data_IF_714672602758
#
_entry.id   IF_714672602758
#
_cell.length_a   1.000
_cell.length_b   1.000
_cell.length_c   1.000
_cell.angle_alpha   90.00
_cell.angle_beta   90.00
_cell.angle_gamma   90.00
#
_symmetry.space_group_name_H-M   'P 1'
#
loop_
_entity.id
_entity.type
_entity.pdbx_description
1 polymer ?
#
# COMPACT_ATOMS: atom_id res chain seq x y z
N UNK A 1 -2.23 3.64 -7.67
CA UNK A 1 -1.77 2.64 -8.36
C UNK A 1 -2.99 2.63 -9.39
N UNK A 2 -3.55 2.17 -10.50
CA UNK A 2 -4.31 1.98 -11.52
C UNK A 2 -4.07 0.88 -12.24
N UNK A 3 -2.57 0.12 -11.82
CA UNK A 3 -2.47 -1.32 -12.31
C UNK A 3 -3.32 -2.58 -11.95
N UNK A 4 -3.80 -3.11 -12.95
CA UNK A 4 -4.74 -4.39 -12.10
C UNK A 4 -3.72 -5.89 -11.54
N UNK A 5 -2.75 -5.53 -11.54
CA UNK A 5 -1.65 -6.51 -11.32
C UNK A 5 -0.54 -5.72 -9.91
N UNK A 6 -0.84 -5.03 -9.37
CA UNK A 6 -0.18 -4.02 -8.28
C UNK A 6 0.76 -4.38 -7.40
N UNK A 7 1.00 -6.21 -7.38
CA UNK A 7 1.63 -6.95 -6.19
C UNK A 7 3.06 -7.01 -6.93
N UNK A 8 4.46 -6.70 -6.35
CA UNK A 8 5.51 -6.66 -6.59
C UNK A 8 6.27 -8.24 -7.10
N UNK A 9 5.67 -9.13 -6.11
CA UNK A 9 6.31 -10.35 -6.09
C UNK A 9 5.36 -11.14 -6.93
N UNK A 10 3.82 -10.97 -7.03
CA UNK A 10 3.18 -11.78 -8.08
C UNK A 10 2.49 -11.53 -8.79
N UNK A 11 1.62 -12.25 -9.60
CA UNK A 11 0.95 -11.93 -11.10
C UNK A 11 -0.46 -11.99 -10.40
N UNK A 12 -0.95 -11.39 -9.26
CA UNK A 12 -1.97 -11.46 -8.44
C UNK A 12 -2.90 -10.03 -8.66
N UNK A 13 -4.04 -10.52 -9.52
CA UNK A 13 -4.80 -9.56 -10.59
C UNK A 13 -5.88 -9.49 -9.79
N UNK A 14 -5.90 -7.61 -9.39
CA UNK A 14 -6.82 -7.02 -8.68
C UNK A 14 -8.58 -6.54 -9.53
N UNK A 15 -9.19 -6.29 -8.71
CA UNK A 15 -11.01 -6.13 -9.04
C UNK A 15 -11.23 -4.87 -8.92
N UNK A 16 -11.83 -4.56 -10.02
CA UNK A 16 -12.29 -2.69 -9.84
C UNK A 16 -13.60 -2.51 -8.84
N UNK A 17 -13.55 -1.87 -8.23
CA UNK A 17 -14.59 -1.59 -7.43
C UNK A 17 -15.37 -0.56 -8.42
N UNK A 18 -16.78 -0.41 -8.65
CA UNK A 18 -17.19 0.84 -9.34
C UNK A 18 -17.76 1.74 -8.11
N UNK A 19 -18.37 1.23 -7.04
CA UNK A 19 -18.48 2.14 -5.89
C UNK A 19 -17.33 2.56 -4.61
N UNK A 20 -16.45 1.96 -5.29
CA UNK A 20 -15.56 2.59 -4.38
C UNK A 20 -14.28 3.48 -5.65
N UNK A 21 -13.88 3.04 -6.54
CA UNK A 21 -13.90 3.75 -7.54
C UNK A 21 -12.26 3.36 -7.81
N UNK A 22 -11.92 2.55 -7.26
CA UNK A 22 -10.47 1.86 -6.63
C UNK A 22 -10.31 0.39 -7.27
N UNK A 23 -9.13 0.03 -7.19
CA UNK A 23 -8.52 -1.50 -7.85
C UNK A 23 -8.31 -2.30 -6.37
N UNK A 24 -8.64 -3.42 -6.26
CA UNK A 24 -8.88 -4.26 -5.01
C UNK A 24 -8.37 -5.62 -5.04
N UNK A 25 -7.55 -6.20 -4.17
CA UNK A 25 -6.58 -7.33 -4.56
C UNK A 25 -6.93 -8.26 -4.02
N UNK A 26 -8.44 -8.99 -3.26
CA UNK A 26 -8.53 -9.95 -3.04
C UNK A 26 -7.84 -11.20 -3.51
N UNK A 27 -8.19 -12.22 -2.88
CA UNK A 27 -7.36 -13.42 -2.86
C UNK A 27 -8.51 -14.32 -3.19
N UNK A 28 -9.97 -14.48 -2.94
CA UNK A 28 -11.23 -14.44 -3.20
C UNK A 28 -11.99 -13.52 -4.19
N UNK A 29 -12.76 -13.48 -5.33
CA UNK A 29 -13.59 -12.17 -5.47
C UNK A 29 -14.62 -11.94 -4.06
N UNK A 30 -15.40 -11.01 -4.10
CA UNK A 30 -16.04 -10.62 -2.93
C UNK A 30 -17.60 -11.25 -3.98
N UNK A 31 -18.47 -11.14 -3.07
CA UNK A 31 -19.93 -11.55 -3.86
C UNK A 31 -20.33 -10.27 -4.90
N UNK A 32 -20.96 -11.37 -5.82
CA UNK A 32 -20.85 -10.20 -7.59
C UNK A 32 -19.81 -10.02 -8.09
N UNK A 33 -19.10 -10.04 -8.11
CA UNK A 33 -17.66 -9.74 -8.84
C UNK A 33 -17.50 -11.36 -9.26
N UNK A 34 -17.03 -11.56 -10.86
CA UNK A 34 -15.91 -12.52 -11.44
C UNK A 34 -14.92 -11.88 -11.47
N UNK A 35 -14.07 -12.45 -11.16
CA UNK A 35 -12.80 -12.61 -11.35
C UNK A 35 -12.02 -14.48 -10.63
N UNK A 36 -10.77 -14.29 -10.74
CA UNK A 36 -9.62 -15.52 -10.36
C UNK A 36 -10.23 -15.81 -8.96
N UNK A 37 -10.13 -16.64 -8.09
CA UNK A 37 -9.83 -17.07 -7.05
C UNK A 37 -8.46 -17.42 -7.10
N UNK A 38 -7.67 -17.34 -5.95
CA UNK A 38 -5.71 -17.55 -5.69
C UNK A 38 -6.21 -18.25 -4.58
N UNK A 39 -5.05 -19.51 -4.46
CA UNK A 39 -4.86 -20.36 -3.58
C UNK A 39 -3.39 -19.72 -3.05
N UNK A 40 -3.62 -18.84 -1.23
CA UNK A 40 -2.55 -18.33 -1.05
C UNK A 40 -1.45 -18.94 -1.06
N UNK A 41 -1.10 -20.26 -0.88
CA UNK A 41 0.29 -21.36 -0.70
C UNK A 41 0.45 -21.42 -1.90
N UNK A 42 -0.30 -21.27 -3.11
CA UNK A 42 0.17 -21.51 -4.76
C UNK A 42 -0.45 -20.65 -5.63
N UNK A 43 0.27 -19.02 -4.97
CA UNK A 43 0.51 -17.34 -5.88
C UNK A 43 1.06 -17.67 -6.91
N UNK A 44 0.53 -17.09 -7.93
CA UNK A 44 1.23 -17.03 -9.29
C UNK A 44 2.59 -15.85 -8.95
N UNK A 45 3.94 -16.10 -8.55
CA UNK A 45 4.85 -15.32 -7.89
C UNK A 45 5.75 -15.38 -10.01
N UNK A 46 6.17 -13.93 -9.33
CA UNK A 46 7.28 -13.29 -10.48
C UNK A 46 8.92 -14.07 -9.81
N UNK A 47 9.29 -14.28 -11.55
CA UNK A 47 10.37 -15.10 -11.31
C UNK A 47 11.11 -14.10 -12.03
N UNK A 48 12.55 -14.60 -12.11
CA UNK A 48 13.47 -13.59 -12.67
C UNK A 48 13.69 -13.43 -14.01
N UNK A 49 12.76 -14.71 -14.49
CA UNK A 49 12.44 -14.77 -15.65
C UNK A 49 11.23 -13.97 -16.33
N UNK A 50 10.18 -14.48 -15.36
CA UNK A 50 9.19 -13.67 -15.69
C UNK A 50 9.51 -12.41 -15.75
N UNK A 51 9.62 -11.47 -14.87
CA UNK A 51 10.27 -10.37 -14.99
C UNK A 51 11.08 -9.64 -16.23
N UNK A 52 12.24 -10.87 -16.49
CA UNK A 52 12.31 -10.17 -17.57
C UNK A 52 11.80 -10.11 -19.18
N UNK A 53 10.68 -11.16 -19.11
CA UNK A 53 9.79 -11.22 -20.45
C UNK A 53 9.18 -10.16 -20.24
N UNK A 54 8.62 -9.65 -19.37
CA UNK A 54 7.95 -8.06 -18.85
C UNK A 54 8.43 -7.18 -18.82
N UNK A 55 9.58 -6.95 -18.76
CA UNK A 55 10.77 -5.75 -19.42
C UNK A 55 10.05 -6.26 -20.73
N UNK A 56 11.05 -6.57 -22.08
CA UNK A 56 11.01 -7.11 -23.22
C UNK A 56 9.57 -6.88 -23.82
N UNK A 57 8.51 -6.87 -22.98
CA UNK A 57 7.18 -6.03 -24.05
C UNK A 57 7.37 -5.30 -23.90
N UNK A 58 7.75 -4.36 -22.86
CA UNK A 58 8.01 -2.66 -23.26
C UNK A 58 9.26 -2.56 -24.34
N UNK A 59 9.78 -2.90 -24.79
CA UNK A 59 10.83 -2.78 -25.93
C UNK A 59 10.58 -2.17 -27.28
N UNK A 60 10.79 -0.75 -27.54
CA UNK A 60 10.58 -0.98 -29.06
C UNK A 60 8.81 -0.41 -29.06
N UNK A 61 8.26 -0.17 -28.00
CA UNK A 61 6.44 -0.05 -28.20
C UNK A 61 6.35 1.53 -28.20
N UNK A 62 4.82 1.53 -28.89
CA UNK A 62 4.67 3.31 -28.68
C UNK A 62 4.36 3.68 -27.27
N UNK A 63 4.13 4.92 -27.05
CA UNK A 63 3.59 5.20 -25.63
C UNK A 63 2.31 5.00 -24.77
N UNK A 64 1.55 4.72 -25.95
CA UNK A 64 0.22 3.87 -25.48
C UNK A 64 0.47 2.66 -25.10
N UNK A 65 0.92 1.31 -26.18
CA UNK A 65 0.91 0.32 -25.58
C UNK A 65 2.23 0.00 -24.49
N UNK A 66 3.29 0.83 -23.69
CA UNK A 66 3.85 0.76 -23.24
C UNK A 66 3.04 1.03 -21.78
N UNK A 67 1.95 2.01 -21.82
CA UNK A 67 1.27 2.32 -20.60
C UNK A 67 0.01 0.73 -20.41
N UNK A 68 -0.15 0.23 -21.72
CA UNK A 68 -1.06 -1.17 -21.36
C UNK A 68 -0.07 -2.24 -20.73
N UNK A 69 1.05 -2.14 -21.04
CA UNK A 69 1.83 -3.51 -20.44
C UNK A 69 2.24 -2.96 -18.89
N UNK A 70 2.26 -1.63 -18.60
CA UNK A 70 2.14 -1.36 -17.51
C UNK A 70 1.35 -1.33 -16.37
N UNK A 71 0.17 -1.32 -17.16
CA UNK A 71 -0.83 -1.47 -16.40
C UNK A 71 -1.37 -2.88 -16.14
N UNK A 72 -0.91 -4.10 -17.28
CA UNK A 72 -1.11 -5.50 -16.65
C UNK A 72 0.16 -5.99 -16.00
N UNK A 73 1.10 -5.82 -16.15
CA UNK A 73 2.43 -5.81 -15.35
C UNK A 73 3.01 -5.29 -14.58
N UNK A 74 2.50 -3.77 -13.94
CA UNK A 74 2.90 -3.23 -13.35
C UNK A 74 4.54 -2.98 -13.22
N UNK A 75 4.96 -3.77 -14.13
CA UNK A 75 6.56 -3.12 -14.52
C UNK A 75 6.68 -2.02 -15.41
N UNK A 76 7.83 -1.42 -15.18
CA UNK A 76 7.80 0.33 -15.78
C UNK A 76 8.78 0.60 -16.69
N UNK A 77 9.84 -0.31 -16.47
CA UNK A 77 10.45 -0.50 -17.48
C UNK A 77 12.11 -1.36 -16.86
N UNK A 78 13.23 -0.90 -17.60
CA UNK A 78 14.27 -2.42 -17.06
C UNK A 78 15.31 -0.68 -16.05
N UNK A 79 15.50 -1.85 -14.71
CA UNK A 79 16.90 -0.99 -13.94
C UNK A 79 17.91 -1.23 -14.44
N UNK A 80 19.10 -0.39 -14.25
CA UNK A 80 20.69 -0.56 -14.36
C UNK A 80 20.93 -1.78 -13.69
N UNK A 81 19.91 -2.04 -12.56
CA UNK A 81 20.92 -2.78 -11.80
C UNK A 81 20.29 -4.42 -12.27
N UNK A 82 19.61 -4.14 -13.08
CA UNK A 82 19.45 -5.93 -14.47
C UNK A 82 21.03 -6.54 -14.60
N UNK A 83 21.61 -5.42 -15.29
CA UNK A 83 23.02 -5.79 -15.36
C UNK A 83 23.97 -6.61 -14.62
N UNK A 84 23.46 -6.41 -13.05
CA UNK A 84 24.02 -7.57 -12.06
C UNK A 84 23.72 -9.09 -12.21
N UNK A 85 24.42 -9.32 -12.26
CA UNK A 85 23.89 -11.21 -12.49
C UNK A 85 23.86 -11.35 -11.13
N UNK A 86 24.28 -11.34 -9.72
CA UNK A 86 24.24 -11.48 -8.75
C UNK A 86 22.87 -11.13 -8.05
N UNK A 87 22.12 -10.77 -8.54
CA UNK A 87 20.45 -10.05 -8.43
C UNK A 87 19.49 -10.83 -8.89
N UNK A 88 18.08 -11.06 -8.24
CA UNK A 88 17.24 -12.06 -9.21
C UNK A 88 15.53 -10.96 -8.53
N UNK A 89 15.44 -9.86 -9.76
CA UNK A 89 13.96 -9.37 -9.77
C UNK A 89 13.22 -10.16 -9.82
N UNK A 90 11.95 -9.90 -8.59
CA UNK A 90 11.85 -9.04 -7.54
C UNK A 90 12.35 -9.55 -6.32
N UNK A 91 12.85 -10.84 -6.24
CA UNK A 91 13.44 -11.55 -4.68
C UNK A 91 14.17 -10.85 -4.23
N UNK A 92 15.51 -10.28 -4.67
CA UNK A 92 16.44 -9.52 -4.27
C UNK A 92 16.17 -8.09 -3.40
N UNK A 93 15.15 -7.33 -3.96
CA UNK A 93 14.49 -6.18 -3.54
C UNK A 93 13.50 -6.51 -1.77
N UNK A 94 13.68 -6.16 -0.54
CA UNK A 94 12.84 -6.79 0.31
C UNK A 94 11.83 -5.70 -0.06
N UNK A 95 10.49 -5.58 0.59
CA UNK A 95 9.79 -4.36 0.57
C UNK A 95 10.22 -3.30 1.77
N UNK A 96 10.05 -2.16 1.51
CA UNK A 96 10.18 -1.10 1.81
C UNK A 96 9.33 -0.78 3.11
N UNK A 97 9.97 -1.42 4.13
CA UNK A 97 9.00 -1.45 5.70
C UNK A 97 8.33 -0.79 6.33
N UNK A 98 9.41 0.91 6.04
CA UNK A 98 9.22 1.99 5.94
C UNK A 98 7.99 2.49 5.17
N UNK A 99 8.24 2.67 4.00
CA UNK A 99 6.70 2.99 3.20
C UNK A 99 6.12 2.01 3.19
N UNK A 100 5.74 1.20 3.22
CA UNK A 100 5.02 -0.07 3.40
C UNK A 100 3.64 0.35 4.83
N UNK A 101 4.30 -0.26 5.50
CA UNK A 101 3.77 -0.28 6.65
C UNK A 101 3.50 1.03 7.36
N UNK A 102 4.62 1.53 7.67
CA UNK A 102 4.05 3.46 8.24
C UNK A 102 3.37 4.53 7.42
N UNK A 103 4.73 4.64 6.09
CA UNK A 103 3.94 5.86 5.49
C UNK A 103 2.47 5.94 4.79
N UNK A 104 2.32 4.34 4.35
CA UNK A 104 1.09 4.51 3.45
C UNK A 104 -0.17 3.90 4.49
N UNK A 105 0.54 2.16 5.25
CA UNK A 105 -0.83 1.42 5.76
C UNK A 105 -1.03 2.29 7.08
N UNK A 106 -0.50 2.66 8.12
CA UNK A 106 -0.60 3.48 9.11
C UNK A 106 -1.98 4.66 8.98
N UNK A 107 -1.19 5.79 8.17
CA UNK A 107 -2.37 6.78 7.36
C UNK A 107 -3.41 6.18 7.27
N UNK A 108 -3.16 4.97 6.38
CA UNK A 108 -4.63 4.41 6.14
C UNK A 108 -5.81 3.77 7.25
N UNK A 109 -5.06 3.05 7.73
CA UNK A 109 -5.92 2.47 8.98
C UNK A 109 -6.30 3.95 10.03
N UNK A 110 -5.45 4.75 10.38
CA UNK A 110 -6.21 6.20 10.95
C UNK A 110 -7.46 7.29 10.19
N UNK A 111 -7.12 6.95 9.38
CA UNK A 111 -8.42 7.50 8.50
C UNK A 111 -9.67 6.54 8.10
N UNK A 112 -9.49 5.13 8.42
CA UNK A 112 -10.23 4.40 8.67
C UNK A 112 -11.36 4.34 9.80
N UNK A 113 -10.70 3.98 11.30
CA UNK A 113 -11.02 4.49 11.95
C UNK A 113 -11.38 6.27 12.77
N UNK A 114 -10.54 6.79 12.28
CA UNK A 114 -11.82 8.16 11.60
C UNK A 114 -13.18 8.79 10.83
N UNK A 115 -12.95 7.42 10.44
CA UNK A 115 -14.55 7.83 9.32
C UNK A 115 -14.12 8.69 8.21
N UNK A 116 -13.07 8.70 8.00
CA UNK A 116 -12.28 9.91 6.29
C UNK A 116 -11.53 8.86 5.56
N UNK A 117 -11.57 7.52 5.32
CA UNK A 117 -10.66 7.31 4.33
C UNK A 117 -11.44 7.04 3.09
N UNK A 118 -12.66 6.60 2.72
CA UNK A 118 -13.52 6.70 1.45
C UNK A 118 -13.67 7.91 1.21
N UNK A 119 -13.77 8.31 0.21
CA UNK A 119 -14.63 9.81 -0.13
C UNK A 119 -16.18 9.73 -0.33
N UNK A 120 -16.42 8.19 -0.21
CA UNK A 120 -17.96 7.90 -0.55
C UNK A 120 -17.90 7.82 1.20
N UNK A 121 -19.13 8.79 1.78
CA UNK A 121 -19.52 9.03 3.23
C UNK A 121 -20.36 7.89 3.41
N UNK A 122 -20.83 7.25 2.53
CA UNK A 122 -21.67 5.89 3.36
C UNK A 122 -20.77 5.09 3.58
N UNK A 123 -19.49 4.72 2.67
CA UNK A 123 -18.69 3.45 3.28
C UNK A 123 -18.21 3.75 4.34
N UNK A 124 -17.88 4.67 5.09
CA UNK A 124 -17.52 5.49 6.29
C UNK A 124 -18.25 5.39 7.48
N UNK A 125 -19.08 4.86 7.34
CA UNK A 125 -20.40 4.52 8.25
C UNK A 125 -20.44 3.21 8.62
N UNK A 126 -19.96 3.04 9.65
CA UNK A 126 -19.42 1.40 10.41
C UNK A 126 -19.12 1.67 11.64
N UNK A 127 -19.34 0.22 12.42
CA UNK A 127 -19.13 0.31 13.50
C UNK A 127 -18.25 0.03 14.31
N UNK A 128 -17.00 -0.02 13.47
CA UNK A 128 -15.31 0.35 14.31
C UNK A 128 -14.86 1.60 14.12
N UNK A 129 -15.89 2.77 14.17
CA UNK A 129 -15.70 3.85 13.78
C UNK A 129 -15.30 4.87 15.41
N UNK A 130 -14.25 5.24 15.58
CA UNK A 130 -13.72 5.62 17.54
C UNK A 130 -14.12 6.93 17.25
N UNK A 131 -15.34 7.43 17.85
CA UNK A 131 -15.89 8.95 18.14
C UNK A 131 -14.82 9.94 18.32
N UNK A 132 -14.81 10.91 17.67
CA UNK A 132 -14.26 12.29 17.58
C UNK A 132 -13.67 12.58 19.30
N UNK A 133 -14.72 12.31 20.38
CA UNK A 133 -14.46 12.85 21.26
C UNK A 133 -13.35 11.56 22.16
N UNK A 134 -12.87 10.61 21.74
CA UNK A 134 -11.82 9.50 22.05
C UNK A 134 -10.79 10.04 21.31
N UNK A 135 -11.02 10.52 20.44
CA UNK A 135 -9.34 10.83 19.42
C UNK A 135 -8.77 12.19 19.98
N UNK A 136 -10.12 13.17 20.72
CA UNK A 136 -9.32 14.38 21.05
C UNK A 136 -8.55 14.43 22.21
N UNK A 137 -9.13 13.05 23.16
CA UNK A 137 -8.68 12.59 24.53
C UNK A 137 -7.29 11.59 24.15
N UNK A 138 -7.57 10.94 23.49
CA UNK A 138 -5.79 10.15 22.88
C UNK A 138 -4.86 11.31 22.42
N UNK A 139 -5.44 12.20 21.39
CA UNK A 139 -3.90 13.26 21.11
C UNK A 139 -3.65 13.98 21.93
N UNK A 140 -4.04 14.30 23.06
CA UNK A 140 -3.94 14.92 24.25
C UNK A 140 -3.01 14.68 25.17
N UNK A 141 -3.48 13.09 25.57
CA UNK A 141 -2.53 12.10 26.50
C UNK A 141 -1.09 12.20 25.66
N UNK A 142 -1.12 11.84 24.39
CA UNK A 142 0.13 11.78 23.33
C UNK A 142 0.60 13.01 23.55
N UNK A 143 0.10 14.45 23.84
CA UNK A 143 0.76 15.92 23.90
C UNK A 143 1.05 16.19 24.93
N UNK A 144 0.65 15.26 26.25
CA UNK A 144 1.41 15.32 27.23
C UNK A 144 2.21 14.54 27.89
N UNK A 145 2.71 13.91 27.19
CA UNK A 145 3.60 12.69 27.41
C UNK A 145 5.04 12.72 27.32
N UNK A 146 4.54 14.08 25.53
CA UNK A 146 5.85 14.19 25.09
C UNK A 146 6.88 14.60 25.92
N UNK A 147 6.98 15.05 26.94
CA UNK A 147 8.12 15.55 27.77
C UNK A 147 8.41 14.57 28.75
N UNK A 148 7.68 13.36 28.33
CA UNK A 148 8.11 12.42 29.19
C UNK A 148 8.39 11.53 28.57
N UNK A 149 8.79 11.28 27.60
CA UNK A 149 9.19 9.96 26.37
C UNK A 149 10.21 10.49 26.40
N UNK A 150 11.40 8.98 26.73
CA UNK A 150 12.66 9.01 26.51
C UNK A 150 13.51 9.02 25.51
N UNK A 151 14.33 9.97 24.79
CA UNK A 151 14.89 9.71 23.95
C UNK A 151 15.32 8.87 23.26
N UNK A 152 16.00 8.02 24.26
CA UNK A 152 16.26 6.38 23.77
C UNK A 152 15.00 5.48 22.40
N UNK A 153 13.86 5.91 23.03
CA UNK A 153 12.55 5.48 22.06
C UNK A 153 11.82 6.31 20.76
N UNK A 154 13.65 7.42 20.36
CA UNK A 154 12.62 8.45 19.35
C UNK A 154 12.18 9.64 19.50
N UNK A 155 11.34 9.77 18.36
CA UNK A 155 10.84 11.00 18.66
C UNK A 155 9.77 11.34 19.31
N UNK A 156 9.27 11.77 20.45
CA UNK A 156 8.05 12.26 21.46
C UNK A 156 7.01 12.55 20.05
N UNK A 157 6.13 12.08 20.78
CA UNK A 157 4.61 11.56 19.98
C UNK A 157 3.67 13.35 19.94
N UNK A 158 3.12 13.70 19.14
CA UNK A 158 2.76 14.80 19.20
C UNK A 158 1.22 14.32 18.42
N UNK A 159 0.78 15.23 19.18
CA UNK A 159 -1.15 15.25 18.76
C UNK A 159 -1.32 14.55 17.80
N UNK A 160 -2.05 13.08 17.08
CA UNK A 160 -2.18 12.59 16.32
C UNK A 160 -3.67 13.28 15.48
N UNK A 161 -4.18 13.01 15.82
CA UNK A 161 -5.93 14.18 15.85
C UNK A 161 -5.72 15.13 15.17
N UNK A 162 -4.87 16.18 15.51
CA UNK A 162 -4.50 17.35 15.16
C UNK A 162 -3.25 17.16 13.84
N UNK A 163 -2.12 16.34 13.88
CA UNK A 163 -1.15 16.80 13.18
C UNK A 163 -0.69 15.45 12.10
N UNK A 164 -1.75 14.44 11.87
CA UNK A 164 -1.27 13.03 11.31
C UNK A 164 -1.04 13.26 10.00
N UNK A 165 -1.18 14.67 9.26
CA UNK A 165 -1.28 14.41 8.02
C UNK A 165 0.37 14.49 8.24
N UNK A 166 1.02 15.67 8.29
CA UNK A 166 2.27 15.89 8.63
C UNK A 166 3.28 14.57 9.66
N UNK A 167 2.70 13.59 10.18
CA UNK A 167 3.50 12.33 10.53
C UNK A 167 4.55 11.66 9.37
N UNK A 168 5.49 11.83 10.00
CA UNK A 168 6.96 10.57 8.72
C UNK A 168 6.88 9.41 9.42
N UNK A 169 7.16 8.60 8.90
CA UNK A 169 7.41 7.07 9.21
C UNK A 169 7.91 7.18 10.38
N UNK A 170 8.41 7.62 11.38
CA UNK A 170 9.35 7.60 12.72
C UNK A 170 7.95 8.26 13.42
N UNK A 171 7.11 8.71 13.42
CA UNK A 171 5.99 9.30 13.88
C UNK A 171 4.84 8.25 13.95
N UNK A 172 4.96 7.89 12.87
CA UNK A 172 4.18 6.85 12.74
C UNK A 172 4.53 5.34 13.22
N UNK A 173 5.80 4.76 13.32
CA UNK A 173 6.62 3.52 14.40
C UNK A 173 6.21 3.72 15.73
N UNK A 174 6.33 5.37 16.51
CA UNK A 174 6.18 5.50 17.54
C UNK A 174 4.81 5.65 18.33
N UNK A 175 3.93 5.32 17.24
CA UNK A 175 2.18 5.56 17.57
C UNK A 175 1.89 3.89 18.16
#
# INVERSE_FOLDING_TARGET
HNAYCGCRFCYLRGIYSETARHVYFPLSPPKGYNSTTYDLNNLPIRLHTSYNQDINMLENKSKAERHRIERETDVNGRSILFELHSISFPASFPIDIMHALFENTAQHMFRHYTGKFYNNEELNNTNYKVPSNSWNEIGKIMELNHKMMPSEFGRPLINIHKYYTAFKTEDWYNW
#
